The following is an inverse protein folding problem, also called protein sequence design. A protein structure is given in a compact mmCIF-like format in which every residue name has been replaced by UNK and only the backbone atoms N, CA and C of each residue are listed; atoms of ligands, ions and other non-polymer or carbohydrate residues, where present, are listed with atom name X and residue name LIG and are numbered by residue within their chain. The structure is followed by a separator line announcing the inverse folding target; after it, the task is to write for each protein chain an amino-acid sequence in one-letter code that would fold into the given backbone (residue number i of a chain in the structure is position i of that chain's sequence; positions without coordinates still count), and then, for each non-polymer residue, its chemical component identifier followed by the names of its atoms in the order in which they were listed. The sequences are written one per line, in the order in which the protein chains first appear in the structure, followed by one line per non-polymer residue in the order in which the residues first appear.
data_IF_127658653984
#
_entry.id   IF_127658653984
#
_cell.length_a   1.000
_cell.length_b   1.000
_cell.length_c   1.000
_cell.angle_alpha   90.00
_cell.angle_beta   90.00
_cell.angle_gamma   90.00
#
_symmetry.space_group_name_H-M   'P 1'
#
loop_
_entity.id
_entity.type
_entity.pdbx_description
1 polymer ?
#
# COMPACT_ATOMS: atom_id res chain seq x y z
N UNK A 1 -46.65 -68.03 -10.22
CA UNK A 1 -45.69 -67.39 -10.88
C UNK A 1 -46.07 -66.54 -10.50
N UNK A 2 -45.44 -65.95 -9.60
CA UNK A 2 -45.09 -64.31 -8.79
C UNK A 2 -44.19 -63.19 -9.94
N UNK A 3 -45.04 -62.70 -10.66
CA UNK A 3 -44.54 -61.81 -11.56
C UNK A 3 -44.53 -60.21 -11.08
N UNK A 4 -42.58 -60.24 -10.48
CA UNK A 4 -42.29 -58.86 -10.48
C UNK A 4 -42.22 -58.03 -10.97
N UNK A 5 -42.79 -56.49 -10.77
CA UNK A 5 -42.72 -55.44 -11.55
C UNK A 5 -42.26 -54.71 -10.76
N UNK A 6 -40.83 -54.64 -10.89
CA UNK A 6 -40.20 -53.52 -10.14
C UNK A 6 -40.09 -51.85 -10.46
N UNK A 7 -40.24 -51.06 -9.46
CA UNK A 7 -40.59 -49.34 -9.92
C UNK A 7 -38.95 -49.28 -10.81
N UNK A 8 -39.52 -48.62 -11.54
CA UNK A 8 -38.38 -47.54 -12.56
C UNK A 8 -39.13 -46.57 -12.07
N UNK A 9 -38.49 -46.02 -10.82
CA UNK A 9 -39.07 -43.98 -10.72
C UNK A 9 -37.39 -44.16 -10.92
N UNK A 10 -36.90 -43.85 -12.16
CA UNK A 10 -35.99 -42.82 -12.20
C UNK A 10 -36.03 -41.93 -11.69
N UNK A 11 -35.21 -41.82 -10.95
CA UNK A 11 -35.15 -40.75 -10.01
C UNK A 11 -33.74 -39.25 -10.64
N UNK A 12 -34.43 -39.06 -11.28
CA UNK A 12 -33.62 -38.13 -12.12
C UNK A 12 -33.80 -36.96 -11.02
N UNK A 13 -32.24 -37.34 -10.40
CA UNK A 13 -31.71 -36.46 -9.52
C UNK A 13 -30.27 -35.52 -9.89
N UNK A 14 -30.79 -34.17 -10.18
CA UNK A 14 -30.21 -33.32 -10.34
C UNK A 14 -28.72 -33.24 -9.59
N UNK A 15 -28.15 -33.90 -10.09
CA UNK A 15 -26.80 -33.83 -9.29
C UNK A 15 -26.12 -33.54 -10.49
N UNK A 16 -25.52 -31.97 -11.25
CA UNK A 16 -24.46 -31.29 -10.38
C UNK A 16 -24.82 -29.78 -10.68
N UNK A 17 -25.25 -28.92 -10.07
CA UNK A 17 -24.83 -27.77 -9.81
C UNK A 17 -23.30 -27.38 -8.54
N UNK A 18 -23.50 -28.44 -7.36
CA UNK A 18 -22.47 -27.86 -6.32
C UNK A 18 -21.32 -27.65 -6.29
N UNK A 19 -20.43 -28.21 -7.66
CA UNK A 19 -19.11 -28.12 -7.76
C UNK A 19 -19.11 -26.90 -8.92
N UNK A 20 -19.08 -26.46 -9.57
CA UNK A 20 -19.43 -25.35 -10.71
C UNK A 20 -19.55 -23.75 -9.39
N UNK A 21 -20.68 -24.08 -8.82
CA UNK A 21 -20.22 -23.24 -7.75
C UNK A 21 -19.68 -22.74 -6.99
N UNK A 22 -19.32 -24.06 -6.26
CA UNK A 22 -17.83 -24.11 -5.35
C UNK A 22 -16.44 -23.78 -6.25
N UNK A 23 -16.48 -23.69 -7.19
CA UNK A 23 -14.65 -23.35 -8.51
C UNK A 23 -15.05 -22.40 -8.34
N UNK A 24 -16.42 -21.59 -8.48
CA UNK A 24 -16.63 -20.19 -8.93
C UNK A 24 -15.88 -19.09 -7.94
N UNK A 25 -16.70 -19.33 -6.95
CA UNK A 25 -16.73 -19.23 -5.44
C UNK A 25 -14.88 -19.09 -4.83
N UNK A 26 -14.47 -20.08 -5.29
CA UNK A 26 -13.19 -20.24 -5.14
C UNK A 26 -12.01 -19.41 -6.06
N UNK A 27 -12.44 -19.11 -6.97
CA UNK A 27 -12.09 -18.22 -8.39
C UNK A 27 -12.21 -16.61 -7.51
N UNK A 28 -13.41 -16.42 -7.33
CA UNK A 28 -13.51 -15.26 -6.79
C UNK A 28 -12.67 -14.67 -5.76
N UNK A 29 -12.95 -16.17 -4.57
CA UNK A 29 -12.20 -15.73 -2.91
C UNK A 29 -10.26 -15.29 -3.72
N UNK A 30 -9.66 -16.02 -4.49
CA UNK A 30 -8.69 -16.11 -4.89
C UNK A 30 -8.12 -14.57 -5.26
N UNK A 31 -9.43 -13.71 -6.42
CA UNK A 31 -8.75 -12.65 -6.62
C UNK A 31 -9.16 -11.39 -5.76
N UNK A 32 -9.97 -11.84 -4.67
CA UNK A 32 -10.33 -11.18 -3.54
C UNK A 32 -9.05 -11.07 -2.82
N UNK A 33 -8.43 -12.25 -2.47
CA UNK A 33 -6.70 -12.35 -1.94
C UNK A 33 -5.72 -11.61 -2.12
N UNK A 34 -5.51 -11.92 -3.68
CA UNK A 34 -4.75 -10.93 -4.56
C UNK A 34 -4.84 -9.48 -4.55
N UNK A 35 -6.19 -9.15 -4.50
CA UNK A 35 -6.25 -7.72 -4.21
C UNK A 35 -5.95 -6.82 -2.67
N UNK A 36 -6.60 -8.07 -1.48
CA UNK A 36 -6.22 -7.63 -1.13
C UNK A 36 -5.03 -7.46 0.00
N UNK A 37 -3.91 -8.15 -0.84
CA UNK A 37 -2.49 -8.65 -0.98
C UNK A 37 -1.98 -7.32 -1.19
N UNK A 38 -2.34 -6.59 -2.23
CA UNK A 38 -1.77 -5.36 -2.80
C UNK A 38 -1.97 -4.51 -2.00
N UNK A 39 -3.03 -4.01 -1.84
CA UNK A 39 -3.74 -2.78 -0.38
C UNK A 39 -2.79 -2.70 0.39
N UNK A 40 -2.61 -4.34 1.22
CA UNK A 40 -2.01 -4.53 2.67
C UNK A 40 -0.57 -3.57 2.01
N UNK A 41 0.38 -4.67 0.86
CA UNK A 41 1.46 -3.99 0.68
C UNK A 41 1.31 -2.68 0.23
N UNK A 42 0.78 -2.27 -0.71
CA UNK A 42 0.74 -0.52 -0.57
C UNK A 42 0.76 0.32 0.53
N UNK A 43 -0.56 -0.54 1.47
CA UNK A 43 -0.38 0.50 2.80
C UNK A 43 0.88 0.81 3.25
N UNK A 44 1.15 -0.88 3.74
CA UNK A 44 2.70 -0.81 4.43
C UNK A 44 3.95 0.17 3.63
N UNK A 45 4.12 0.23 2.18
CA UNK A 45 4.96 0.83 1.77
C UNK A 45 4.16 2.40 1.81
N UNK A 46 3.21 2.64 1.96
CA UNK A 46 2.50 3.96 2.57
C UNK A 46 3.52 4.73 4.00
N UNK A 47 2.89 4.10 4.55
CA UNK A 47 3.13 3.67 6.19
C UNK A 47 4.86 4.14 6.43
N UNK A 48 5.59 3.44 5.76
CA UNK A 48 7.27 3.31 6.13
C UNK A 48 7.41 4.64 4.62
N UNK A 49 6.92 4.95 4.28
CA UNK A 49 7.61 6.11 3.51
C UNK A 49 7.13 7.81 4.08
N UNK A 50 5.78 7.46 4.81
CA UNK A 50 5.50 8.48 5.85
C UNK A 50 6.42 8.41 6.98
N UNK A 51 7.01 7.77 7.18
CA UNK A 51 7.45 7.38 8.76
C UNK A 51 8.70 8.49 7.94
N UNK A 52 9.66 7.72 6.71
CA UNK A 52 10.62 8.34 7.07
C UNK A 52 10.93 9.34 6.20
N UNK A 53 9.56 10.03 5.30
CA UNK A 53 9.44 11.31 4.74
C UNK A 53 9.56 12.52 5.81
N UNK A 54 8.86 12.27 7.15
CA UNK A 54 8.73 12.90 7.98
C UNK A 54 10.04 13.26 8.73
N UNK A 55 10.60 11.58 9.03
CA UNK A 55 11.87 12.00 9.69
C UNK A 55 12.79 12.86 8.81
N UNK A 56 13.01 12.62 7.30
CA UNK A 56 13.75 13.25 6.27
C UNK A 56 13.39 15.29 6.72
N UNK A 57 12.59 15.73 7.01
CA UNK A 57 12.15 16.48 6.92
C UNK A 57 11.07 17.18 6.13
N UNK A 58 10.48 16.09 5.29
CA UNK A 58 9.15 16.38 4.16
C UNK A 58 8.01 17.21 5.01
N UNK A 59 7.85 18.19 3.91
CA UNK A 59 6.73 19.54 4.42
C UNK A 59 5.68 18.84 4.19
N UNK A 60 5.22 18.28 2.90
CA UNK A 60 4.09 17.81 2.34
C UNK A 60 4.45 16.17 1.71
N UNK A 61 4.63 14.90 3.08
CA UNK A 61 4.45 13.85 2.73
C UNK A 61 3.88 12.63 1.99
N UNK A 62 2.39 13.20 1.61
CA UNK A 62 1.36 12.97 1.10
C UNK A 62 1.79 13.27 -0.48
N UNK A 63 2.22 13.93 -0.75
CA UNK A 63 2.34 14.72 -2.31
C UNK A 63 3.50 14.10 -2.81
N UNK A 64 4.77 13.79 -1.93
CA UNK A 64 5.84 12.94 -2.28
C UNK A 64 5.65 11.46 -2.60
N UNK A 65 4.99 10.82 -1.68
CA UNK A 65 4.24 9.60 -1.88
C UNK A 65 3.82 9.50 -3.38
N UNK A 66 2.80 9.96 -3.45
CA UNK A 66 2.47 10.00 -4.52
C UNK A 66 3.06 10.19 -6.38
N UNK A 67 4.00 11.05 -5.81
CA UNK A 67 5.08 10.80 -6.96
C UNK A 67 5.98 9.65 -6.69
N UNK A 68 6.37 9.35 -5.67
CA UNK A 68 7.11 8.09 -5.58
C UNK A 68 6.42 6.82 -5.83
N UNK A 69 4.92 6.61 -5.86
CA UNK A 69 4.07 5.74 -5.80
C UNK A 69 4.63 4.45 -7.03
N UNK A 70 4.95 4.80 -8.11
CA UNK A 70 5.10 4.06 -8.89
C UNK A 70 7.21 3.36 -9.12
N UNK A 71 8.14 3.83 -8.23
CA UNK A 71 9.08 3.71 -7.89
C UNK A 71 9.37 2.96 -6.47
N UNK A 72 8.60 2.62 -6.05
CA UNK A 72 8.68 1.48 -5.01
C UNK A 72 8.77 0.14 -5.36
N UNK A 73 9.34 -0.56 -4.59
CA UNK A 73 10.12 -1.87 -4.96
C UNK A 73 9.58 -2.80 -3.67
N UNK A 74 9.24 -3.79 -4.06
CA UNK A 74 8.83 -4.91 -3.47
C UNK A 74 10.03 -6.22 -3.04
N UNK A 75 10.23 -6.57 -1.79
CA UNK A 75 10.84 -7.76 -1.77
C UNK A 75 9.95 -8.84 -1.78
N UNK A 76 10.35 -10.21 -1.70
CA UNK A 76 9.70 -11.56 -2.03
C UNK A 76 8.54 -11.87 -0.81
N UNK A 77 8.75 -10.84 0.16
CA UNK A 77 8.02 -10.92 1.37
C UNK A 77 6.86 -9.73 0.70
N UNK A 78 7.00 -9.06 0.37
CA UNK A 78 6.38 -7.81 -0.24
C UNK A 78 6.11 -6.42 0.74
N UNK A 79 7.51 -6.29 1.43
CA UNK A 79 7.99 -5.22 2.15
C UNK A 79 8.86 -4.70 1.03
N UNK A 80 8.97 -3.02 1.52
CA UNK A 80 9.36 -2.12 0.59
C UNK A 80 10.66 -2.31 1.04
N UNK A 81 11.55 -2.58 -0.41
CA UNK A 81 13.01 -2.90 -0.60
C UNK A 81 13.96 -1.56 -0.76
N UNK A 82 12.98 -0.75 -1.33
CA UNK A 82 13.59 0.20 -2.00
C UNK A 82 13.64 2.10 -1.20
N UNK A 83 12.72 1.76 -0.43
CA UNK A 83 12.50 2.87 0.67
C UNK A 83 13.63 4.55 0.28
N UNK A 84 14.98 3.81 1.02
CA UNK A 84 16.23 5.18 1.23
C UNK A 84 16.33 5.78 -0.58
N UNK A 85 16.17 4.76 -1.41
CA UNK A 85 16.27 5.48 -2.73
C UNK A 85 15.59 6.13 -2.58
N UNK A 86 14.47 6.30 -2.91
CA UNK A 86 12.92 6.47 -3.01
C UNK A 86 13.60 8.53 -2.28
N UNK A 87 13.59 7.96 -1.21
CA UNK A 87 13.71 9.66 -0.28
C UNK A 87 14.77 10.43 -1.04
N UNK A 88 15.94 9.89 -1.42
CA UNK A 88 17.15 10.22 -1.94
C UNK A 88 16.79 11.06 -2.84
N UNK A 89 16.03 10.54 -3.87
CA UNK A 89 15.80 10.46 -5.29
C UNK A 89 14.90 11.82 -5.00
N UNK A 90 13.33 11.81 -3.94
CA UNK A 90 12.54 12.57 -3.91
C UNK A 90 13.20 14.07 -3.63
N UNK A 91 14.26 14.06 -2.72
CA UNK A 91 15.25 14.88 -1.77
C UNK A 91 15.87 15.69 -3.04
N UNK A 92 16.58 15.01 -3.73
CA UNK A 92 17.24 15.70 -5.11
C UNK A 92 16.20 16.78 -6.26
N UNK A 93 15.11 15.68 -6.60
CA UNK A 93 14.17 16.25 -7.32
C UNK A 93 13.03 17.44 -6.85
N UNK A 94 12.69 17.02 -5.27
CA UNK A 94 11.88 18.42 -4.90
C UNK A 94 12.47 19.17 -3.37
N UNK A 95 14.11 19.56 -3.85
CA UNK A 95 14.72 19.98 -2.36
C UNK A 95 13.62 21.14 -1.23
N UNK A 96 12.84 22.27 -2.21
CA UNK A 96 12.34 22.79 -1.34
C UNK A 96 11.12 22.35 -0.58
N UNK A 97 10.36 21.35 -0.67
CA UNK A 97 9.80 20.41 -0.27
C UNK A 97 10.47 19.71 1.23
N UNK A 98 11.17 19.78 1.19
CA UNK A 98 12.25 19.12 2.77
C UNK A 98 12.34 20.49 3.40
N UNK A 99 12.15 20.57 4.72
CA UNK A 99 12.41 21.60 5.71
C UNK A 99 14.22 20.52 6.03
N UNK A 100 15.45 21.63 6.15
CA UNK A 100 17.24 21.24 6.00
C UNK A 100 17.37 22.42 7.05
N UNK A 101 17.72 21.78 7.77
CA UNK A 101 19.23 23.12 8.63
C UNK A 101 19.83 24.48 7.16
N UNK A 102 19.91 24.19 6.12
CA UNK A 102 20.39 24.79 5.17
C UNK A 102 19.27 25.65 4.65
N UNK A 103 17.88 24.86 4.31
CA UNK A 103 17.15 25.82 4.54
C UNK A 103 16.33 26.59 5.06
N UNK A 104 16.38 26.19 6.35
CA UNK A 104 16.13 27.24 7.44
C UNK A 104 17.34 28.12 7.69
N UNK A 105 18.27 27.88 7.53
CA UNK A 105 19.40 29.11 7.67
C UNK A 105 19.63 29.72 6.34
N UNK A 106 19.04 29.66 5.35
CA UNK A 106 18.25 30.89 4.19
C UNK A 106 17.29 31.47 4.51
N UNK A 107 16.32 30.68 4.88
CA UNK A 107 14.49 31.20 5.39
C UNK A 107 14.98 33.01 5.80
N UNK A 108 14.16 34.01 5.99
CA UNK A 108 13.65 35.13 6.82
C UNK A 108 13.33 34.35 8.12
N UNK A 109 13.19 34.91 9.20
CA UNK A 109 12.81 34.99 10.52
C UNK A 109 11.22 35.23 10.38
N UNK A 110 10.35 35.76 9.68
CA UNK A 110 8.93 35.93 9.52
C UNK A 110 8.68 34.61 8.47
N UNK A 111 9.37 34.20 7.98
CA UNK A 111 8.64 32.54 7.34
C UNK A 111 9.02 31.62 8.07
N UNK A 112 10.51 31.91 8.75
CA UNK A 112 10.49 30.55 9.82
C UNK A 112 9.64 30.83 11.31
N UNK A 113 9.22 31.42 11.28
CA UNK A 113 7.87 32.09 12.78
C UNK A 113 6.65 31.58 11.74
N UNK A 114 6.57 30.99 10.93
CA UNK A 114 5.18 30.75 10.09
C UNK A 114 5.04 28.87 10.42
N UNK A 115 6.30 28.15 10.32
CA UNK A 115 6.30 26.77 10.39
C UNK A 115 5.82 26.17 11.84
N UNK A 116 5.40 24.58 11.53
CA UNK A 116 5.36 24.58 12.77
C UNK A 116 6.83 24.37 13.81
N UNK A 117 6.77 24.60 15.17
CA UNK A 117 8.03 24.77 15.60
C UNK A 117 8.80 23.60 16.36
N UNK A 118 8.01 22.12 16.36
CA UNK A 118 8.15 20.80 16.58
C UNK A 118 9.01 20.52 15.65
N UNK A 119 8.83 20.90 14.00
CA UNK A 119 9.45 20.37 12.93
C UNK A 119 10.37 21.01 12.97
N UNK A 120 10.28 22.40 12.93
CA UNK A 120 11.92 23.14 13.35
C UNK A 120 13.14 22.45 14.15
N UNK A 121 12.67 22.49 15.60
CA UNK A 121 13.43 22.01 16.11
C UNK A 121 13.76 20.06 16.12
N UNK A 122 12.98 19.30 15.50
CA UNK A 122 13.29 18.02 15.23
C UNK A 122 14.72 18.22 14.27
N UNK A 123 14.49 19.23 12.82
CA UNK A 123 15.44 19.40 12.08
C UNK A 123 16.87 20.28 12.89
N UNK A 124 16.93 20.83 13.95
CA UNK A 124 18.02 21.56 14.48
C UNK A 124 18.31 20.50 15.41
N UNK A 125 17.42 19.02 15.94
CA UNK A 125 17.99 18.46 17.05
C UNK A 125 19.11 17.15 16.37
N UNK A 126 18.45 16.42 15.23
CA UNK A 126 19.17 16.11 14.08
C UNK A 126 20.64 16.63 13.26
#
# INVERSE_FOLDING_TARGET
MNDEIIHDAGDDAAEQPMVSESSAELETLRQQNEELKKEIRLGKARAALTAELTASGARSPELLIAAAEKEIQFDDEGEPANIAAVISKLTQNYPNNFLTREALAKMKPEEIARLDWNEVRAVLSN
#
